data_IF_374345292673
#
_entry.id   IF_374345292673
#
_cell.length_a   1.000
_cell.length_b   1.000
_cell.length_c   1.000
_cell.angle_alpha   90.00
_cell.angle_beta   90.00
_cell.angle_gamma   90.00
#
_symmetry.space_group_name_H-M   'P 1'
#
loop_
_entity.id
_entity.type
_entity.pdbx_description
1 polymer ?
#
# COMPACT_ATOMS: atom_id res chain seq x y z
N UNK A 1 -33.60 29.08 -31.75
CA UNK A 1 -32.86 28.34 -32.03
C UNK A 1 -31.53 28.71 -31.10
N UNK A 2 -31.13 29.73 -30.22
CA UNK A 2 -30.03 30.23 -29.27
C UNK A 2 -29.81 29.75 -28.13
N UNK A 3 -31.21 28.51 -27.70
CA UNK A 3 -31.63 27.67 -26.31
C UNK A 3 -30.71 26.50 -27.08
N UNK A 4 -31.08 25.70 -27.96
CA UNK A 4 -30.71 25.00 -28.78
C UNK A 4 -29.04 24.74 -28.66
N UNK A 5 -28.64 25.75 -29.00
CA UNK A 5 -27.18 25.95 -29.19
C UNK A 5 -26.22 26.13 -28.00
N UNK A 6 -27.22 26.65 -26.83
CA UNK A 6 -26.49 27.27 -25.64
C UNK A 6 -26.65 25.21 -24.72
N UNK A 7 -27.71 24.57 -25.39
CA UNK A 7 -27.90 23.41 -24.22
C UNK A 7 -26.91 22.59 -25.43
N UNK A 8 -26.32 22.68 -26.58
CA UNK A 8 -25.29 21.76 -27.42
C UNK A 8 -23.67 22.28 -26.44
N UNK A 9 -23.81 23.56 -26.31
CA UNK A 9 -22.45 23.99 -26.00
C UNK A 9 -22.53 23.44 -24.31
N UNK A 10 -23.93 23.31 -23.54
CA UNK A 10 -23.67 22.97 -21.81
C UNK A 10 -23.11 21.33 -22.06
N UNK A 11 -24.02 20.44 -22.63
CA UNK A 11 -23.44 19.28 -22.65
C UNK A 11 -22.15 18.91 -22.84
N UNK A 12 -21.72 18.84 -23.87
CA UNK A 12 -19.56 19.05 -24.16
C UNK A 12 -19.39 19.55 -22.73
N UNK A 13 -19.65 20.92 -21.96
CA UNK A 13 -18.96 21.22 -21.01
C UNK A 13 -19.72 20.33 -20.00
N UNK A 14 -20.36 19.91 -20.11
CA UNK A 14 -20.97 18.84 -19.10
C UNK A 14 -19.95 17.06 -18.69
N UNK A 15 -19.79 16.99 -20.35
CA UNK A 15 -19.19 16.12 -20.59
C UNK A 15 -17.73 16.17 -20.26
N UNK A 16 -17.01 16.77 -20.41
CA UNK A 16 -15.66 17.32 -20.30
C UNK A 16 -15.15 17.20 -18.49
N UNK A 17 -16.50 17.60 -18.05
CA UNK A 17 -16.28 17.66 -16.63
C UNK A 17 -16.34 16.56 -15.95
N UNK A 18 -17.68 15.38 -16.75
CA UNK A 18 -17.57 14.16 -16.23
C UNK A 18 -16.39 13.20 -16.47
N UNK A 19 -15.78 13.24 -17.72
CA UNK A 19 -14.56 12.73 -17.88
C UNK A 19 -13.30 12.92 -16.62
N UNK A 20 -13.22 14.26 -16.30
CA UNK A 20 -12.21 14.85 -15.36
C UNK A 20 -12.43 13.65 -14.15
N UNK A 21 -13.64 14.20 -13.34
CA UNK A 21 -14.32 13.54 -12.11
C UNK A 21 -14.34 11.91 -12.07
N UNK A 22 -14.17 11.49 -13.59
CA UNK A 22 -14.74 10.29 -13.10
C UNK A 22 -13.01 9.57 -13.57
N UNK A 23 -11.90 9.79 -13.98
CA UNK A 23 -10.65 10.50 -13.66
C UNK A 23 -10.30 9.82 -12.18
N UNK A 24 -10.31 11.21 -12.27
CA UNK A 24 -9.94 11.65 -10.65
C UNK A 24 -10.63 10.98 -9.54
N UNK A 25 -11.61 10.22 -9.52
CA UNK A 25 -12.14 9.27 -8.61
C UNK A 25 -11.53 7.96 -9.01
N UNK A 26 -11.04 7.27 -9.89
CA UNK A 26 -10.30 6.29 -10.10
C UNK A 26 -8.51 6.30 -9.27
N UNK A 27 -8.13 7.26 -10.10
CA UNK A 27 -6.57 7.87 -9.85
C UNK A 27 -6.68 7.66 -7.68
N UNK A 28 -8.15 8.51 -6.96
CA UNK A 28 -7.91 8.15 -6.21
C UNK A 28 -8.08 7.26 -5.42
N UNK A 29 -8.62 6.27 -5.95
CA UNK A 29 -9.15 4.92 -5.18
C UNK A 29 -7.71 4.15 -5.17
N UNK A 30 -6.93 4.25 -6.47
CA UNK A 30 -6.19 3.90 -6.17
C UNK A 30 -5.13 4.29 -5.37
N UNK A 31 -4.63 5.70 -5.27
CA UNK A 31 -4.05 6.45 -4.25
C UNK A 31 -4.30 5.99 -2.70
N UNK A 32 -5.71 5.78 -2.42
CA UNK A 32 -6.05 5.18 -1.05
C UNK A 32 -5.55 3.39 -1.18
N UNK A 33 -5.56 3.03 -1.83
CA UNK A 33 -5.26 1.53 -1.59
C UNK A 33 -3.59 1.68 -1.58
N UNK A 34 -2.79 2.32 -2.27
CA UNK A 34 -1.58 2.29 -2.16
C UNK A 34 -0.95 2.80 -0.63
N UNK A 35 -1.85 3.58 -0.52
CA UNK A 35 -1.36 3.90 1.05
C UNK A 35 -1.90 3.54 2.41
N UNK A 36 -3.04 2.74 2.39
CA UNK A 36 -2.72 1.73 2.88
C UNK A 36 -2.18 0.56 3.24
N UNK A 37 -1.88 0.21 1.70
CA UNK A 37 -0.95 -0.97 1.85
C UNK A 37 0.61 -0.42 1.79
N UNK A 38 1.03 0.79 1.64
CA UNK A 38 2.72 1.57 2.26
C UNK A 38 2.38 1.83 3.54
N UNK A 39 1.54 2.19 4.24
CA UNK A 39 1.17 1.76 5.76
C UNK A 39 1.23 0.53 6.50
N UNK A 40 0.43 -0.43 5.63
CA UNK A 40 0.93 -2.02 6.17
C UNK A 40 2.60 -2.20 5.77
N UNK A 41 2.83 -2.09 5.01
CA UNK A 41 4.09 -2.39 4.83
C UNK A 41 5.05 -2.01 5.71
N UNK A 42 4.89 -0.74 5.79
CA UNK A 42 5.92 0.46 7.19
C UNK A 42 5.99 -0.10 8.55
N UNK A 43 4.59 -0.69 8.89
CA UNK A 43 4.33 -1.35 10.21
C UNK A 43 5.04 -2.63 10.31
N UNK A 44 4.80 -3.56 9.15
CA UNK A 44 5.73 -4.78 9.12
C UNK A 44 7.05 -4.74 9.01
N UNK A 45 7.78 -3.92 8.10
CA UNK A 45 9.08 -3.58 8.25
C UNK A 45 9.81 -2.60 9.98
N UNK A 46 8.86 -1.95 10.06
CA UNK A 46 9.52 -1.35 11.70
C UNK A 46 9.11 -2.95 12.90
N UNK A 47 8.33 -3.51 12.59
CA UNK A 47 8.34 -4.43 13.48
C UNK A 47 9.34 -5.66 13.40
N UNK A 48 9.60 -5.92 11.78
CA UNK A 48 10.62 -6.94 11.45
C UNK A 48 12.23 -6.28 12.32
N UNK A 49 12.25 -4.62 11.86
CA UNK A 49 13.42 -4.34 12.58
C UNK A 49 13.90 -4.15 13.93
N UNK A 50 12.73 -3.59 14.21
CA UNK A 50 12.69 -4.32 16.03
C UNK A 50 12.86 -5.27 16.55
N UNK A 51 12.46 -6.80 15.81
CA UNK A 51 12.56 -7.90 16.51
C UNK A 51 14.05 -8.45 15.95
N UNK A 52 14.69 -7.66 14.55
CA UNK A 52 16.12 -8.22 14.36
C UNK A 52 16.98 -7.40 15.17
N UNK A 53 16.82 -5.80 15.71
CA UNK A 53 17.46 -5.15 16.58
C UNK A 53 17.53 -6.08 18.20
N UNK A 54 16.51 -6.54 18.31
CA UNK A 54 16.12 -7.37 19.93
C UNK A 54 16.50 -8.54 19.61
N UNK A 55 16.83 -9.42 18.62
CA UNK A 55 17.62 -10.47 18.61
C UNK A 55 19.77 -10.34 18.58
N UNK A 56 19.92 -11.21 19.73
CA UNK A 56 21.25 -10.99 19.79
C UNK A 56 21.97 -11.70 18.97
N UNK A 57 21.91 -12.81 18.41
CA UNK A 57 22.68 -13.44 17.28
C UNK A 57 21.91 -14.16 16.37
N UNK A 58 22.08 -14.20 14.78
CA UNK A 58 21.68 -14.93 14.00
C UNK A 58 22.06 -16.85 14.42
N UNK A 59 20.93 -17.77 14.36
CA UNK A 59 21.64 -19.02 15.04
C UNK A 59 21.76 -19.62 13.48
N UNK A 60 20.38 -19.37 12.51
CA UNK A 60 20.48 -20.02 11.43
C UNK A 60 19.29 -19.29 10.44
N UNK A 61 19.95 -19.82 9.08
CA UNK A 61 19.64 -19.41 7.99
C UNK A 61 19.40 -20.10 6.71
N UNK A 62 17.80 -19.88 6.02
CA UNK A 62 17.70 -20.93 5.16
C UNK A 62 16.80 -20.06 4.08
N UNK A 63 16.67 -19.95 2.61
CA UNK A 63 16.02 -19.51 2.02
C UNK A 63 14.62 -19.20 2.17
N UNK A 64 13.97 -20.08 3.23
CA UNK A 64 12.33 -20.28 3.66
C UNK A 64 12.45 -19.81 5.48
N UNK A 65 13.17 -20.15 5.75
CA UNK A 65 13.13 -19.55 7.31
C UNK A 65 14.31 -18.99 7.64
N UNK A 66 14.23 -18.16 8.75
CA UNK A 66 15.19 -17.19 9.73
C UNK A 66 14.66 -17.45 10.67
N UNK A 67 15.66 -18.03 11.95
CA UNK A 67 16.05 -18.25 13.26
C UNK A 67 16.56 -17.63 14.05
N UNK A 68 16.23 -16.53 14.57
CA UNK A 68 17.44 -15.46 15.66
C UNK A 68 16.85 -15.93 16.83
N UNK A 69 18.18 -15.64 17.57
CA UNK A 69 18.13 -16.13 18.74
C UNK A 69 17.77 -14.38 19.79
N UNK A 70 16.80 -14.17 20.21
CA UNK A 70 16.23 -12.72 21.18
C UNK A 70 17.44 -13.04 22.78
N UNK A 71 17.88 -11.00 22.63
CA UNK A 71 18.23 -11.57 23.91
C UNK A 71 17.83 -12.26 25.64
N UNK A 72 16.99 -12.55 25.39
CA UNK A 72 16.56 -13.90 26.92
C UNK A 72 16.46 -14.82 26.60
N UNK A 73 17.31 -15.28 25.40
CA UNK A 73 18.24 -17.18 24.82
C UNK A 73 16.93 -17.26 24.20
N UNK A 74 15.49 -17.02 24.36
CA UNK A 74 14.52 -17.41 23.49
C UNK A 74 14.92 -17.82 21.79
N UNK A 75 14.24 -18.40 21.23
CA UNK A 75 14.60 -19.23 19.84
C UNK A 75 13.07 -18.47 18.96
N UNK A 76 13.37 -17.15 18.35
CA UNK A 76 12.52 -16.71 17.33
C UNK A 76 12.77 -17.23 15.96
N UNK A 77 11.51 -17.95 15.73
CA UNK A 77 11.49 -18.14 14.13
C UNK A 77 10.73 -17.35 13.15
N UNK A 78 11.16 -17.44 12.22
CA UNK A 78 10.11 -16.74 11.26
C UNK A 78 10.24 -17.33 9.68
N UNK A 79 8.92 -17.95 9.37
CA UNK A 79 8.92 -19.12 8.65
C UNK A 79 8.23 -18.15 7.01
N UNK A 80 8.90 -18.05 6.20
CA UNK A 80 8.32 -17.47 5.29
C UNK A 80 7.42 -18.51 3.93
N UNK A 81 6.33 -18.49 4.29
CA UNK A 81 5.29 -19.61 3.19
C UNK A 81 5.11 -18.37 2.28
N UNK A 82 5.05 -18.97 0.99
CA UNK A 82 4.94 -17.46 -0.41
C UNK A 82 3.47 -17.99 -0.52
#
# INVERSE_FOLDING_TARGET
METLVAAALGSVVMLAAYTVFFYSNRSFAALINHVELERSNGNAVDLLTQQIRQANQLISYSPTSLTLEDYDGQTLQFVYDP
#
